data_IF_153468455551
#
_entry.id   IF_153468455551
#
_cell.length_a   1.000
_cell.length_b   1.000
_cell.length_c   1.000
_cell.angle_alpha   90.00
_cell.angle_beta   90.00
_cell.angle_gamma   90.00
#
_symmetry.space_group_name_H-M   'P 1'
#
loop_
_entity.id
_entity.type
_entity.pdbx_description
1 polymer ?
#
# COMPACT_ATOMS: atom_id res chain seq x y z
N UNK A 1 12.83 -18.49 3.51
CA UNK A 1 13.16 -17.60 2.31
C UNK A 1 11.93 -17.22 2.26
N UNK A 2 11.52 -15.65 1.95
CA UNK A 2 10.60 -15.40 1.25
C UNK A 2 10.19 -15.94 0.13
N UNK A 3 9.27 -16.37 -0.68
CA UNK A 3 8.74 -16.87 -2.24
C UNK A 3 8.68 -15.34 -2.66
N UNK A 4 9.38 -15.45 -3.90
CA UNK A 4 9.28 -14.30 -4.32
C UNK A 4 8.18 -14.48 -5.82
N UNK A 5 7.17 -14.79 -5.26
CA UNK A 5 6.37 -15.23 -6.23
C UNK A 5 5.44 -14.02 -6.64
N UNK A 6 4.30 -14.31 -7.81
CA UNK A 6 3.39 -13.56 -8.00
C UNK A 6 2.62 -12.72 -7.32
N UNK A 7 2.59 -13.49 -5.94
CA UNK A 7 1.50 -12.74 -4.73
C UNK A 7 2.33 -11.91 -3.79
N UNK A 8 3.69 -12.02 -4.01
CA UNK A 8 4.99 -10.97 -3.37
C UNK A 8 4.62 -10.23 -4.37
N UNK A 9 4.73 -10.06 -5.47
CA UNK A 9 5.07 -8.85 -6.48
C UNK A 9 3.75 -7.74 -6.76
N UNK A 10 2.52 -8.60 -6.29
CA UNK A 10 1.52 -7.62 -6.11
C UNK A 10 1.58 -6.80 -4.98
N UNK A 11 1.89 -7.57 -3.86
CA UNK A 11 1.86 -7.01 -2.47
C UNK A 11 2.90 -5.70 -2.37
N UNK A 12 4.53 -6.30 -3.03
CA UNK A 12 5.03 -4.79 -3.32
C UNK A 12 4.25 -3.66 -4.37
N UNK A 13 3.57 -3.97 -5.27
CA UNK A 13 3.04 -2.73 -5.68
C UNK A 13 2.27 -1.83 -4.93
N UNK A 14 1.48 -2.31 -3.82
CA UNK A 14 0.79 -1.75 -2.92
C UNK A 14 1.51 -1.39 -1.73
N UNK A 15 2.31 -2.00 -1.57
CA UNK A 15 3.23 -1.56 -0.26
C UNK A 15 4.78 -1.49 -0.41
N UNK A 16 5.58 -1.19 -1.32
CA UNK A 16 6.77 -0.92 -2.02
C UNK A 16 7.46 -0.80 -0.03
N UNK A 17 7.44 -0.06 0.01
CA UNK A 17 8.52 -0.05 1.40
C UNK A 17 8.55 -0.74 2.60
N UNK A 18 7.24 -1.34 2.62
CA UNK A 18 7.21 -2.54 3.72
C UNK A 18 7.52 -3.59 3.28
N UNK A 19 7.05 -3.90 1.66
CA UNK A 19 7.68 -5.58 1.07
C UNK A 19 9.40 -5.26 0.90
N UNK A 20 9.87 -4.59 0.52
CA UNK A 20 11.39 -4.31 0.35
C UNK A 20 12.07 -4.08 1.85
N UNK A 21 11.33 -3.32 2.80
CA UNK A 21 12.26 -3.71 3.84
C UNK A 21 12.10 -5.11 4.24
N UNK A 22 10.89 -6.06 4.52
CA UNK A 22 10.76 -7.41 4.51
C UNK A 22 11.60 -8.41 3.82
N UNK A 23 11.75 -8.02 2.20
CA UNK A 23 12.46 -9.07 1.56
C UNK A 23 13.95 -8.96 2.00
N UNK A 24 14.46 -7.54 1.91
CA UNK A 24 16.02 -7.15 3.10
C UNK A 24 16.34 -7.75 4.40
N UNK A 25 15.34 -7.92 5.00
CA UNK A 25 15.36 -8.38 6.42
C UNK A 25 15.06 -9.76 6.61
N UNK A 26 14.87 -10.73 5.45
CA UNK A 26 14.42 -12.13 5.17
C UNK A 26 16.25 -12.34 4.99
N UNK A 27 16.57 -11.75 3.47
CA UNK A 27 17.82 -11.92 2.80
C UNK A 27 18.48 -12.14 3.98
N UNK A 28 19.36 -10.84 4.84
CA UNK A 28 20.31 -10.66 5.22
C UNK A 28 19.94 -11.64 6.44
N UNK A 29 19.10 -12.14 7.18
CA UNK A 29 19.16 -12.98 7.87
C UNK A 29 19.49 -14.66 7.85
N UNK A 30 19.73 -14.97 5.84
CA UNK A 30 19.73 -15.79 6.05
C UNK A 30 20.85 -16.40 5.65
N UNK A 31 21.55 -14.89 5.09
CA UNK A 31 23.18 -15.37 4.63
C UNK A 31 23.99 -15.37 5.39
N UNK A 32 25.17 -15.34 5.41
CA UNK A 32 26.60 -15.57 6.36
C UNK A 32 26.46 -13.92 6.38
N UNK A 33 27.29 -13.25 7.86
CA UNK A 33 27.87 -12.18 7.38
C UNK A 33 29.53 -12.30 7.64
N UNK A 34 30.19 -11.48 6.52
CA UNK A 34 31.74 -11.38 6.39
C UNK A 34 32.12 -11.56 5.27
N UNK A 35 33.16 -12.40 4.81
CA UNK A 35 33.89 -12.77 3.92
C UNK A 35 33.94 -14.48 3.90
N UNK A 36 33.40 -15.29 4.37
CA UNK A 36 33.11 -16.38 3.96
C UNK A 36 31.92 -17.03 3.08
N UNK A 37 31.83 -16.41 1.87
CA UNK A 37 30.15 -16.59 1.27
C UNK A 37 30.56 -17.68 0.77
N UNK A 38 29.14 -18.84 0.98
CA UNK A 38 29.11 -19.95 0.55
C UNK A 38 28.22 -20.24 -0.53
N UNK A 39 28.32 -21.08 -1.76
CA UNK A 39 27.30 -21.28 -3.10
C UNK A 39 26.04 -20.90 -2.75
N UNK A 40 25.73 -20.90 -1.55
CA UNK A 40 24.42 -20.76 -1.60
C UNK A 40 23.84 -19.27 -1.13
N UNK A 41 24.68 -18.61 -0.34
CA UNK A 41 25.01 -16.82 0.06
C UNK A 41 24.47 -16.81 -1.12
N UNK A 42 25.62 -17.11 -2.36
CA UNK A 42 25.65 -15.87 -3.31
C UNK A 42 23.81 -16.59 -3.81
N UNK A 43 23.86 -17.62 -4.17
CA UNK A 43 22.86 -18.01 -4.83
C UNK A 43 21.38 -17.10 -4.18
N UNK A 44 21.50 -16.97 -3.03
CA UNK A 44 20.57 -16.17 -2.37
C UNK A 44 20.54 -14.65 -2.68
N UNK A 45 21.91 -14.19 -2.62
CA UNK A 45 21.81 -12.65 -2.99
C UNK A 45 21.89 -12.48 -4.30
N UNK A 46 22.23 -13.46 -4.93
CA UNK A 46 21.63 -12.97 -6.93
C UNK A 46 20.65 -12.93 -6.72
N UNK A 47 19.43 -13.64 -6.36
CA UNK A 47 17.96 -13.76 -6.32
C UNK A 47 17.60 -12.80 -5.93
N UNK A 48 17.98 -12.32 -5.00
CA UNK A 48 17.59 -10.78 -4.88
C UNK A 48 17.44 -9.90 -5.41
N UNK A 49 18.65 -9.43 -5.54
CA UNK A 49 19.52 -8.75 -6.43
C UNK A 49 18.69 -9.01 -7.94
N UNK A 50 18.64 -9.72 -8.58
CA UNK A 50 18.00 -10.25 -9.77
C UNK A 50 16.54 -9.18 -9.43
N UNK A 51 15.61 -9.57 -8.78
CA UNK A 51 14.35 -9.38 -8.38
C UNK A 51 14.39 -7.95 -7.84
N UNK A 52 15.06 -7.01 -7.26
CA UNK A 52 14.57 -5.69 -7.15
C UNK A 52 15.36 -4.86 -8.27
N UNK A 53 16.15 -5.47 -9.06
CA UNK A 53 16.98 -4.96 -9.86
C UNK A 53 15.16 -4.71 -11.10
N UNK A 54 14.55 -5.95 -11.66
CA UNK A 54 13.69 -6.02 -12.09
C UNK A 54 12.70 -5.30 -11.94
N UNK A 55 11.87 -5.12 -9.99
CA UNK A 55 11.55 -4.35 -9.68
C UNK A 55 11.70 -2.75 -10.09
N UNK A 56 13.31 -2.24 -10.08
CA UNK A 56 13.31 -0.84 -10.04
C UNK A 56 13.17 -0.61 -11.59
N UNK A 57 13.36 -1.45 -12.71
CA UNK A 57 13.34 -1.65 -13.84
C UNK A 57 11.61 -1.18 -14.38
N UNK A 58 10.70 -1.92 -13.82
CA UNK A 58 9.26 -1.90 -13.60
C UNK A 58 9.23 -0.41 -13.12
N UNK A 59 9.71 0.14 -12.73
CA UNK A 59 9.80 1.54 -11.73
C UNK A 59 8.74 1.82 -10.40
N UNK A 60 8.60 0.07 -9.94
CA UNK A 60 8.32 -0.51 -8.63
C UNK A 60 9.05 0.72 -6.75
N UNK A 61 10.40 0.29 -7.74
CA UNK A 61 11.08 1.43 -6.60
C UNK A 61 11.14 2.73 -6.80
N UNK A 62 10.86 3.68 -5.42
CA UNK A 62 11.07 4.66 -5.11
C UNK A 62 12.30 5.02 -6.00
N UNK A 63 11.80 6.31 -6.37
CA UNK A 63 12.95 7.77 -7.34
C UNK A 63 13.93 7.78 -6.15
N UNK A 64 15.32 7.76 -6.05
CA UNK A 64 16.76 7.80 -5.56
C UNK A 64 16.65 6.78 -4.24
N UNK A 65 15.84 5.43 -4.60
CA UNK A 65 16.29 4.59 -4.42
C UNK A 65 18.04 3.93 -4.66
N UNK A 66 18.97 3.37 -3.45
CA UNK A 66 19.89 3.53 -2.98
C UNK A 66 20.27 2.39 -4.54
N UNK A 67 21.49 2.41 -5.66
CA UNK A 67 22.08 1.08 -6.52
C UNK A 67 23.73 0.99 -6.35
N UNK A 68 23.82 -0.25 -6.75
CA UNK A 68 25.07 -0.54 -6.69
C UNK A 68 25.61 -0.06 -7.98
N UNK A 69 26.35 0.51 -8.27
CA UNK A 69 27.02 1.16 -8.94
C UNK A 69 27.93 0.47 -9.79
N UNK A 70 28.85 -0.91 -9.56
CA UNK A 70 29.27 -1.78 -10.14
C UNK A 70 29.17 -2.77 -9.66
N UNK A 71 28.85 -4.56 -10.57
CA UNK A 71 28.86 -5.31 -10.10
C UNK A 71 30.07 -6.05 -10.71
N UNK A 72 30.69 -7.15 -10.19
CA UNK A 72 31.70 -7.38 -10.80
C UNK A 72 31.63 -8.58 -10.80
N UNK A 73 30.56 -9.51 -11.78
CA UNK A 73 29.91 -10.73 -12.05
C UNK A 73 31.50 -12.07 -12.21
N UNK A 74 32.67 -11.85 -12.36
CA UNK A 74 33.82 -12.54 -12.09
C UNK A 74 34.64 -13.03 -10.94
N UNK A 75 33.69 -12.47 -9.58
CA UNK A 75 34.49 -12.02 -8.25
C UNK A 75 33.23 -12.75 -7.30
N UNK A 76 32.97 -13.85 -6.97
CA UNK A 76 31.36 -13.85 -6.44
C UNK A 76 31.76 -13.96 -4.96
N UNK A 77 33.10 -13.51 -4.21
CA UNK A 77 32.98 -12.63 -3.40
C UNK A 77 32.62 -11.39 -3.19
N UNK A 78 33.56 -10.51 -3.93
CA UNK A 78 33.39 -8.95 -4.10
C UNK A 78 31.66 -9.05 -4.60
N UNK A 79 31.17 -9.56 -5.23
CA UNK A 79 29.35 -9.81 -5.41
C UNK A 79 28.52 -9.55 -4.34
N UNK A 80 28.91 -10.70 -4.10
CA UNK A 80 27.76 -10.97 -2.67
C UNK A 80 28.56 -9.92 -1.51
N UNK A 81 29.04 -9.50 -1.09
CA UNK A 81 30.01 -8.30 -0.32
C UNK A 81 29.20 -6.82 -0.74
N UNK A 82 28.94 -6.85 -2.00
CA UNK A 82 28.47 -5.89 -2.77
C UNK A 82 27.07 -5.72 -2.32
N UNK A 83 26.70 -6.73 -2.99
CA UNK A 83 24.74 -6.87 -2.95
C UNK A 83 24.73 -6.92 -1.62
N UNK A 84 25.08 -7.49 -0.40
CA UNK A 84 24.55 -7.55 0.95
C UNK A 84 24.87 -6.34 1.97
N UNK A 85 26.04 -5.34 1.25
CA UNK A 85 25.95 -3.33 1.75
C UNK A 85 24.29 -2.97 1.13
N UNK A 86 24.32 -3.01 0.04
CA UNK A 86 23.50 -2.53 -1.08
C UNK A 86 21.93 -2.90 -0.52
N UNK A 87 21.62 -4.02 0.07
CA UNK A 87 20.37 -4.96 0.86
C UNK A 87 20.45 -3.84 2.11
N UNK A 88 21.54 -3.34 2.61
CA UNK A 88 21.53 -2.83 4.40
C UNK A 88 21.03 -1.33 4.13
N UNK A 89 21.49 -1.17 2.49
CA UNK A 89 21.65 0.73 2.39
C UNK A 89 20.21 0.66 1.87
N UNK A 90 19.46 -0.21 0.91
CA UNK A 90 18.06 0.19 0.49
C UNK A 90 17.09 -0.29 1.32
N UNK A 91 17.59 -1.28 2.44
CA UNK A 91 16.37 -1.96 3.95
C UNK A 91 16.17 -0.26 4.56
N UNK A 92 17.54 0.30 4.88
CA UNK A 92 17.82 1.54 5.59
C UNK A 92 16.74 2.54 5.67
N UNK A 93 16.58 2.92 3.99
CA UNK A 93 16.17 3.72 3.21
C UNK A 93 14.33 3.38 3.31
N UNK A 94 14.27 2.39 2.68
CA UNK A 94 12.71 2.25 2.83
C UNK A 94 11.89 1.97 3.98
N UNK A 95 13.07 1.96 5.06
CA UNK A 95 12.60 2.09 6.25
C UNK A 95 12.69 3.60 6.88
N UNK A 96 13.39 4.36 6.66
CA UNK A 96 13.05 5.35 6.81
C UNK A 96 11.76 6.32 6.15
N UNK A 97 11.57 5.91 5.25
CA UNK A 97 10.24 6.25 4.33
C UNK A 97 8.96 5.55 5.43
N UNK A 98 9.18 4.48 5.91
CA UNK A 98 7.63 3.79 6.79
C UNK A 98 7.87 4.40 8.41
N UNK A 99 9.38 4.66 8.64
CA UNK A 99 9.05 5.87 10.27
C UNK A 99 8.93 6.81 9.73
N UNK A 100 8.84 7.97 8.58
CA UNK A 100 8.10 9.69 8.28
C UNK A 100 7.00 9.05 8.95
N UNK A 101 6.80 8.22 7.42
CA UNK A 101 4.90 7.75 7.52
C UNK A 101 3.92 7.50 8.72
N UNK A 102 4.96 7.22 9.54
CA UNK A 102 4.39 6.59 10.60
C UNK A 102 4.56 7.71 11.62
N UNK A 103 5.18 8.54 11.79
CA UNK A 103 5.70 9.93 12.17
C UNK A 103 4.60 11.06 12.08
N UNK A 104 4.66 10.86 10.44
CA UNK A 104 3.21 11.69 10.33
C UNK A 104 1.91 11.72 10.14
N UNK A 105 1.39 10.38 10.26
CA UNK A 105 0.39 9.69 10.99
C UNK A 105 0.13 9.95 12.92
N UNK A 106 1.42 10.07 13.22
CA UNK A 106 1.45 10.27 14.78
C UNK A 106 1.13 11.59 15.07
N UNK A 107 1.93 12.55 14.25
CA UNK A 107 1.59 13.97 14.41
C UNK A 107 0.63 14.63 14.16
N UNK A 108 -0.30 14.01 12.91
CA UNK A 108 -1.51 14.14 12.53
C UNK A 108 -2.46 13.69 13.98
N UNK A 109 -2.25 12.93 14.35
CA UNK A 109 -3.52 12.09 15.46
C UNK A 109 -3.41 12.55 16.52
N UNK A 110 -2.16 13.54 17.15
CA UNK A 110 -1.89 14.52 18.32
C UNK A 110 -2.58 15.52 17.83
N UNK A 111 -2.17 16.22 16.68
CA UNK A 111 -2.57 17.62 16.65
C UNK A 111 -4.10 17.60 16.37
N UNK A 112 -4.76 16.50 16.02
CA UNK A 112 -6.08 16.20 15.56
C UNK A 112 -6.66 16.10 17.08
N UNK A 113 -6.39 15.68 18.12
CA UNK A 113 -6.47 15.39 19.80
C UNK A 113 -6.22 16.88 20.14
N UNK A 114 -5.10 17.65 20.00
CA UNK A 114 -4.98 19.03 20.66
C UNK A 114 -6.34 19.91 20.27
N UNK A 115 -6.65 19.67 18.79
CA UNK A 115 -7.43 20.39 18.32
C UNK A 115 -6.86 21.46 17.14
N UNK A 116 -5.76 21.23 17.52
CA UNK A 116 -5.01 22.29 16.57
C UNK A 116 -4.57 22.16 15.13
N UNK A 117 -4.92 20.93 14.72
CA UNK A 117 -5.80 20.70 13.21
C UNK A 117 -6.95 20.61 12.42
N UNK A 118 -7.22 21.09 11.65
CA UNK A 118 -8.53 20.84 10.91
C UNK A 118 -8.53 19.03 11.12
N UNK A 119 -9.91 18.45 11.09
CA UNK A 119 -9.89 17.05 11.42
C UNK A 119 -11.01 16.57 10.65
N UNK A 120 -11.33 15.48 9.97
CA UNK A 120 -12.79 14.59 9.53
C UNK A 120 -12.96 13.70 11.13
N UNK A 121 -14.09 14.57 11.52
CA UNK A 121 -14.42 13.49 12.88
C UNK A 121 -15.98 12.57 12.32
N UNK A 122 -16.02 11.49 12.45
CA UNK A 122 -16.96 10.90 11.85
C UNK A 122 -18.21 10.72 13.10
N UNK A 123 -19.23 10.94 12.83
CA UNK A 123 -19.95 10.32 14.15
C UNK A 123 -19.79 8.82 14.74
N UNK A 124 -20.41 8.57 15.44
CA UNK A 124 -20.51 7.05 16.27
C UNK A 124 -21.21 6.64 15.19
N UNK A 125 -22.30 6.47 14.53
CA UNK A 125 -23.04 5.64 13.75
C UNK A 125 -22.44 5.93 12.48
N UNK A 126 -21.74 6.61 11.91
CA UNK A 126 -21.22 6.65 10.76
C UNK A 126 -19.78 6.14 10.55
N UNK A 127 -18.70 5.97 11.90
CA UNK A 127 -17.75 5.22 12.01
C UNK A 127 -18.22 3.95 12.29
N UNK A 128 -19.20 3.26 13.05
CA UNK A 128 -19.56 1.92 12.71
C UNK A 128 -20.43 1.23 11.50
N UNK A 129 -20.77 2.19 10.77
CA UNK A 129 -21.40 2.00 9.52
C UNK A 129 -20.36 1.73 8.33
N UNK A 130 -19.11 2.37 8.51
CA UNK A 130 -18.40 2.13 7.48
C UNK A 130 -17.16 0.88 7.69
N UNK A 131 -17.44 0.28 9.08
CA UNK A 131 -16.70 -0.72 9.89
C UNK A 131 -17.27 -1.77 9.72
N UNK A 132 -18.71 -1.74 9.24
CA UNK A 132 -19.42 -3.01 8.72
C UNK A 132 -19.20 -3.27 7.46
N UNK A 133 -19.53 -1.82 6.18
CA UNK A 133 -18.96 -1.59 5.09
C UNK A 133 -18.13 -1.97 4.55
N UNK A 134 -16.62 -1.99 5.72
CA UNK A 134 -15.57 -2.63 5.09
C UNK A 134 -15.77 -4.32 4.91
N UNK A 135 -16.45 -5.05 6.22
CA UNK A 135 -16.11 -5.91 6.35
C UNK A 135 -17.01 -6.49 5.25
N UNK A 136 -18.33 -6.26 5.14
CA UNK A 136 -19.23 -6.74 3.63
C UNK A 136 -18.20 -6.66 2.25
N UNK A 137 -17.23 -5.63 2.59
CA UNK A 137 -16.14 -5.43 1.40
C UNK A 137 -15.38 -6.36 1.34
N UNK A 138 -14.94 -6.95 2.18
CA UNK A 138 -14.00 -8.44 2.63
C UNK A 138 -14.65 -9.21 1.72
N UNK A 139 -15.77 -10.10 2.74
CA UNK A 139 -16.38 -11.07 1.95
C UNK A 139 -16.54 -11.28 0.95
N UNK A 140 -16.95 -10.03 0.50
CA UNK A 140 -17.51 -10.00 -1.21
C UNK A 140 -16.42 -9.60 -1.91
N UNK A 141 -15.33 -8.95 -1.39
CA UNK A 141 -13.93 -9.50 -2.78
C UNK A 141 -13.53 -10.23 -2.56
N UNK A 142 -13.67 -11.52 -1.46
CA UNK A 142 -13.22 -13.26 -1.02
C UNK A 142 -13.45 -13.77 -2.00
N UNK A 143 -15.03 -13.50 -2.16
CA UNK A 143 -16.29 -14.67 -2.98
C UNK A 143 -15.89 -13.95 -4.27
N UNK A 144 -15.60 -12.81 -4.78
CA UNK A 144 -16.05 -12.41 -6.35
C UNK A 144 -15.14 -13.52 -7.20
N UNK A 145 -15.52 -13.06 -8.35
CA UNK A 145 -14.96 -13.50 -9.90
C UNK A 145 -13.91 -12.84 -10.32
N UNK A 146 -12.97 -12.67 -9.08
CA UNK A 146 -11.55 -12.09 -9.60
C UNK A 146 -10.49 -13.18 -9.34
N UNK A 147 -9.48 -12.56 -10.20
CA UNK A 147 -8.53 -13.11 -9.91
C UNK A 147 -7.48 -12.73 -8.48
N UNK A 148 -6.95 -14.07 -7.89
CA UNK A 148 -6.24 -14.26 -6.73
C UNK A 148 -5.56 -13.28 -6.36
N UNK A 149 -4.75 -12.52 -7.04
CA UNK A 149 -3.74 -11.84 -7.33
C UNK A 149 -4.32 -10.24 -7.05
N UNK A 150 -5.42 -9.84 -7.55
CA UNK A 150 -6.46 -9.00 -7.57
C UNK A 150 -7.43 -8.64 -6.24
N UNK A 151 -7.67 -9.76 -5.87
CA UNK A 151 -8.39 -9.85 -4.74
C UNK A 151 -7.52 -9.79 -3.84
N UNK A 152 -6.06 -9.86 -3.34
CA UNK A 152 -5.28 -10.04 -2.16
C UNK A 152 -5.15 -8.47 -2.14
N UNK A 153 -4.84 -7.89 -3.24
CA UNK A 153 -4.57 -6.75 -3.29
C UNK A 153 -5.29 -5.59 -2.71
N UNK A 154 -6.96 -5.66 -3.46
CA UNK A 154 -8.04 -5.33 -2.24
C UNK A 154 -8.20 -4.76 -1.18
N UNK A 155 -8.07 -6.61 -0.50
CA UNK A 155 -7.78 -7.13 0.64
C UNK A 155 -6.81 -6.39 1.82
N UNK A 156 -5.54 -6.00 0.81
CA UNK A 156 -4.71 -5.14 1.63
C UNK A 156 -4.72 -4.18 2.05
N UNK A 157 -5.56 -3.22 0.76
CA UNK A 157 -5.93 -1.60 1.22
C UNK A 157 -6.97 -1.68 1.72
N UNK A 158 -7.85 -2.87 1.89
CA UNK A 158 -9.22 -2.45 2.97
C UNK A 158 -8.66 -3.11 4.46
N UNK A 159 -7.86 -3.74 4.79
CA UNK A 159 -6.81 -3.78 6.31
C UNK A 159 -6.04 -2.94 6.61
N UNK A 160 -5.50 -1.76 5.89
CA UNK A 160 -4.44 -0.41 5.98
C UNK A 160 -6.12 0.72 6.49
N UNK A 161 -6.66 0.48 5.38
CA UNK A 161 -8.22 1.31 5.72
C UNK A 161 -8.49 1.69 7.50
N UNK A 162 -8.92 -0.39 7.32
CA UNK A 162 -9.61 -0.28 8.21
C UNK A 162 -8.66 -0.06 9.88
N UNK A 163 -7.11 0.05 9.65
CA UNK A 163 -6.30 0.02 10.61
C UNK A 163 -6.50 0.92 11.37
N UNK A 164 -6.96 1.91 10.38
CA UNK A 164 -6.80 3.81 10.42
C UNK A 164 -7.88 4.50 10.66
N UNK A 165 -9.06 3.60 10.62
CA UNK A 165 -9.98 3.96 11.06
C UNK A 165 -10.78 4.45 11.96
N UNK A 166 -10.68 5.42 12.72
CA UNK A 166 -10.84 6.45 13.81
C UNK A 166 -11.95 7.12 13.61
N UNK A 167 -12.33 7.66 14.91
CA UNK A 167 -13.17 8.44 15.10
C UNK A 167 -13.20 10.23 14.56
N UNK A 168 -11.23 10.11 14.81
CA UNK A 168 -10.79 11.67 13.80
C UNK A 168 -10.16 11.30 13.01
N UNK A 169 -10.35 11.77 11.94
CA UNK A 169 -8.70 11.42 10.85
C UNK A 169 -8.34 12.79 10.37
N UNK A 170 -6.86 12.72 9.72
CA UNK A 170 -6.27 13.96 9.40
C UNK A 170 -6.56 14.33 7.79
N UNK A 171 -6.78 12.89 7.08
CA UNK A 171 -6.71 12.96 5.45
C UNK A 171 -7.71 12.10 5.49
N UNK A 172 -8.42 11.76 4.47
CA UNK A 172 -9.64 11.09 3.63
C UNK A 172 -8.88 10.18 2.17
N UNK A 173 -7.66 10.61 1.81
CA UNK A 173 -7.02 9.58 0.95
C UNK A 173 -6.93 8.43 0.66
N UNK A 174 -6.80 7.77 1.46
CA UNK A 174 -7.01 6.44 1.16
C UNK A 174 -8.51 5.96 1.01
N UNK A 175 -9.84 6.87 1.68
CA UNK A 175 -10.93 6.47 1.26
C UNK A 175 -11.17 6.46 -0.46
N UNK A 176 -10.52 7.86 -0.66
CA UNK A 176 -10.77 7.81 -2.15
C UNK A 176 -9.74 7.29 -3.21
N UNK A 177 -8.61 6.30 -2.42
CA UNK A 177 -7.88 5.30 -3.16
C UNK A 177 -8.95 4.07 -3.09
N UNK A 178 -9.74 3.90 -1.94
CA UNK A 178 -10.89 2.49 -2.65
C UNK A 178 -12.23 2.97 -3.59
N UNK A 179 -12.58 3.95 -3.56
CA UNK A 179 -12.93 4.52 -4.98
C UNK A 179 -12.75 4.59 -6.39
N UNK A 180 -11.22 4.70 -6.17
CA UNK A 180 -10.43 4.61 -7.34
C UNK A 180 -10.62 3.36 -7.72
N UNK A 181 -10.13 2.16 -6.97
CA UNK A 181 -10.31 0.79 -7.12
C UNK A 181 -11.89 0.21 -7.79
N UNK A 182 -12.53 0.65 -7.20
CA UNK A 182 -14.37 0.48 -7.46
C UNK A 182 -14.12 0.81 -9.08
N UNK A 183 -13.49 1.18 -10.14
CA UNK A 183 -13.57 1.50 -11.29
C UNK A 183 -12.91 0.53 -11.85
N UNK A 184 -11.14 -0.07 -11.25
CA UNK A 184 -10.77 -1.15 -11.61
C UNK A 184 -12.03 -2.32 -11.40
N UNK A 185 -12.66 -2.73 -10.39
CA UNK A 185 -13.24 -3.63 -10.29
C UNK A 185 -14.32 -4.02 -11.30
N UNK A 186 -15.22 -2.73 -11.35
CA UNK A 186 -16.35 -2.38 -12.42
C UNK A 186 -15.33 -3.32 -14.07
N UNK A 187 -14.61 -2.75 -14.39
CA UNK A 187 -13.58 -3.01 -15.52
C UNK A 187 -13.31 -4.59 -15.19
N UNK A 188 -13.21 -4.98 -14.32
CA UNK A 188 -12.86 -6.70 -14.39
C UNK A 188 -14.15 -7.73 -14.25
N UNK A 189 -15.35 -7.13 -13.60
CA UNK A 189 -16.15 -7.92 -13.34
C UNK A 189 -17.79 -8.11 -13.85
N UNK A 190 -17.60 -6.95 -14.70
CA UNK A 190 -19.06 -6.01 -15.43
C UNK A 190 -20.16 -5.86 -14.44
N UNK A 191 -21.51 -6.39 -14.74
CA UNK A 191 -22.46 -6.59 -14.16
C UNK A 191 -22.36 -7.18 -12.31
N UNK A 192 -21.48 -8.19 -12.06
CA UNK A 192 -21.13 -9.05 -11.28
C UNK A 192 -20.13 -7.94 -9.82
N UNK A 193 -20.23 -6.88 -10.71
CA UNK A 193 -18.51 -5.96 -9.76
C UNK A 193 -19.91 -5.43 -8.34
N UNK A 194 -21.32 -5.04 -9.33
CA UNK A 194 -22.64 -4.52 -8.96
C UNK A 194 -22.52 -4.32 -6.93
N UNK A 195 -21.80 -5.82 -6.61
CA UNK A 195 -22.36 -6.07 -5.02
C UNK A 195 -20.63 -5.34 -3.96
N UNK A 196 -19.80 -5.28 -4.50
CA UNK A 196 -18.58 -4.42 -4.38
C UNK A 196 -18.86 -3.05 -4.47
N UNK A 197 -19.47 -2.80 -5.76
CA UNK A 197 -19.61 -1.01 -6.02
C UNK A 197 -20.60 -0.30 -4.89
N UNK A 198 -21.57 -1.29 -4.75
CA UNK A 198 -22.69 -0.51 -4.06
C UNK A 198 -22.10 -0.25 -2.79
N UNK A 199 -21.39 -1.08 -2.29
CA UNK A 199 -20.50 -0.95 -0.73
C UNK A 199 -19.76 0.27 -0.87
N UNK A 200 -18.90 0.35 -1.87
CA UNK A 200 -17.90 1.22 -2.12
C UNK A 200 -18.89 2.58 -2.05
N UNK A 201 -19.41 3.01 -3.03
CA UNK A 201 -20.81 4.08 -2.73
C UNK A 201 -20.92 4.29 -1.74
N UNK A 202 -21.34 3.18 -1.05
CA UNK A 202 -21.91 3.63 0.73
C UNK A 202 -21.25 4.21 1.59
N UNK A 203 -19.70 3.74 1.54
CA UNK A 203 -18.67 4.48 2.24
C UNK A 203 -18.08 5.75 1.44
N UNK A 204 -18.13 6.06 0.41
CA UNK A 204 -18.18 7.28 -0.04
C UNK A 204 -19.32 8.31 0.21
N UNK A 205 -20.40 7.84 0.34
CA UNK A 205 -21.22 8.33 0.69
C UNK A 205 -21.18 9.11 2.29
N UNK A 206 -20.81 8.46 2.66
CA UNK A 206 -20.17 9.09 4.47
C UNK A 206 -18.88 9.55 4.54
N UNK A 207 -18.05 9.05 4.03
CA UNK A 207 -16.89 9.81 3.62
C UNK A 207 -16.93 11.62 3.36
N UNK A 208 -17.86 11.74 2.37
CA UNK A 208 -18.16 12.86 1.90
C UNK A 208 -19.23 13.79 2.54
N UNK A 209 -19.97 12.97 3.49
CA UNK A 209 -20.73 13.96 4.28
C UNK A 209 -20.11 14.38 5.20
N UNK A 210 -18.73 13.56 6.04
CA UNK A 210 -17.99 14.04 6.69
C UNK A 210 -17.04 15.02 6.18
N UNK A 211 -16.54 14.83 5.57
CA UNK A 211 -16.01 16.01 3.95
C UNK A 211 -16.46 17.30 4.21
N UNK A 212 -18.05 17.30 3.54
CA UNK A 212 -18.62 18.40 3.67
C UNK A 212 -19.33 19.28 5.11
N UNK A 213 -18.94 18.28 5.90
CA UNK A 213 -19.45 19.13 6.99
C UNK A 213 -18.47 19.48 7.72
N UNK A 214 -16.60 18.99 7.87
CA UNK A 214 -15.27 19.16 8.09
C UNK A 214 -15.49 20.85 7.03
N UNK A 215 -15.23 21.02 6.03
CA UNK A 215 -15.21 22.41 4.71
C UNK A 215 -16.46 23.18 5.09
N UNK A 216 -17.64 23.40 5.62
CA UNK A 216 -18.65 24.14 5.82
C UNK A 216 -19.51 24.08 4.58
N UNK A 217 -19.76 23.06 3.82
CA UNK A 217 -20.80 22.91 2.43
C UNK A 217 -21.58 22.80 3.02
N UNK A 218 -22.62 23.59 1.87
CA UNK A 218 -24.05 23.47 2.25
C UNK A 218 -24.60 22.57 2.57
N UNK A 219 -25.56 22.31 3.20
CA UNK A 219 -26.32 21.29 3.91
C UNK A 219 -27.00 20.80 2.56
N UNK A 220 -27.17 19.29 2.77
CA UNK A 220 -27.31 18.51 1.40
C UNK A 220 -26.93 18.44 0.00
N UNK A 221 -24.96 18.78 0.27
CA UNK A 221 -24.23 18.90 -0.90
C UNK A 221 -23.73 17.65 -1.38
N UNK A 222 -24.43 17.08 -2.82
CA UNK A 222 -24.02 15.76 -3.44
C UNK A 222 -22.71 15.69 -3.57
N UNK A 223 -22.38 14.08 -3.60
CA UNK A 223 -20.92 13.83 -3.92
C UNK A 223 -20.84 14.40 -5.88
N UNK A 224 -19.88 15.33 -5.76
CA UNK A 224 -19.36 15.72 -7.01
C UNK A 224 -19.17 14.66 -7.92
N UNK A 225 -19.98 14.03 -8.94
CA UNK A 225 -19.81 13.41 -10.05
C UNK A 225 -19.34 14.18 -11.39
N UNK A 226 -18.22 13.69 -11.17
CA UNK A 226 -17.41 13.70 -13.17
C UNK A 226 -18.33 13.15 -13.76
N UNK A 227 -19.41 14.72 -14.27
CA UNK A 227 -19.91 14.29 -15.44
C UNK A 227 -19.51 14.08 -16.84
N UNK A 228 -19.49 13.07 -17.33
CA UNK A 228 -18.63 13.21 -18.50
C UNK A 228 -19.61 14.04 -19.82
N UNK A 229 -19.43 15.25 -19.83
CA UNK A 229 -19.47 16.47 -20.67
C UNK A 229 -18.65 15.32 -22.07
N UNK A 230 -18.99 14.44 -22.50
CA UNK A 230 -19.44 14.23 -23.77
C UNK A 230 -19.90 15.54 -24.60
N UNK A 231 -19.54 16.55 -24.83
CA UNK A 231 -19.84 17.55 -25.45
C UNK A 231 -20.75 17.62 -26.81
N UNK A 232 -21.63 18.11 -27.28
CA UNK A 232 -22.28 18.32 -28.57
C UNK A 232 -21.54 18.19 -29.92
#
# INVERSE_FOLDING_TARGET
>A
MIALDEAFVERMKVDTAAAVTELCASVLAEVQKGSNWSANDYKILSQAYMFLEAAREANILASGSPVIAAVDMTNRKFMCAAIQTWLVELRSFYRAILDLNALDSSKNHFRSMFGSLFSYEFSQGDLEKVQLLVNELRERISSAALDDSHKRRLLVRLEKLQSELHKKVSDLDRFWGLIGDAGVVIGKLGDDAKPIVDRIREVADIVWRTQSRAEELPSGSEFPRLEDKSGE
#
